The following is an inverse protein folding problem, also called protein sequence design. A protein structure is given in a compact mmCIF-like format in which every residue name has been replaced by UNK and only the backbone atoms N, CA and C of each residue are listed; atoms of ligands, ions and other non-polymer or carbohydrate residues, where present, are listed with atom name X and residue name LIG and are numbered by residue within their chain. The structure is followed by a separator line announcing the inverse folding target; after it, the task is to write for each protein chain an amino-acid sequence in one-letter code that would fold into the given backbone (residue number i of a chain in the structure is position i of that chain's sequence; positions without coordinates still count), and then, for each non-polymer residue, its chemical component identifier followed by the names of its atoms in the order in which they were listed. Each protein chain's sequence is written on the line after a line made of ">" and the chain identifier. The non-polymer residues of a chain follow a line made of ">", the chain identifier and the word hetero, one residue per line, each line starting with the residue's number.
data_IF_178843313673
#
_entry.id   IF_178843313673
#
_cell.length_a   1.000
_cell.length_b   1.000
_cell.length_c   1.000
_cell.angle_alpha   90.00
_cell.angle_beta   90.00
_cell.angle_gamma   90.00
#
_symmetry.space_group_name_H-M   'P 1'
#
loop_
_entity.id
_entity.type
_entity.pdbx_description
1 polymer ?
#
# COMPACT_ATOMS: atom_id res chain seq x y z
N UNK A 1 -14.08 36.47 33.42
CA UNK A 1 -15.37 35.95 34.36
C UNK A 1 -16.42 36.21 34.90
N UNK A 2 -17.31 36.94 34.83
CA UNK A 2 -18.57 37.67 35.32
C UNK A 2 -19.15 36.64 36.71
N UNK A 3 -19.41 37.94 37.56
CA UNK A 3 -19.95 37.33 38.69
C UNK A 3 -21.22 37.56 38.50
N UNK A 4 -21.98 36.13 39.18
CA UNK A 4 -22.95 35.28 38.94
C UNK A 4 -23.74 36.26 39.64
N UNK A 5 -24.00 37.06 40.42
CA UNK A 5 -24.79 37.81 41.36
C UNK A 5 -25.14 39.40 40.94
N UNK A 6 -23.67 40.02 40.70
CA UNK A 6 -23.92 41.13 40.23
C UNK A 6 -23.32 41.85 38.87
N UNK A 7 -23.18 40.48 37.97
CA UNK A 7 -22.41 40.99 36.63
C UNK A 7 -21.50 41.63 36.65
N UNK A 8 -20.35 41.91 37.42
CA UNK A 8 -18.98 42.53 37.63
C UNK A 8 -18.12 41.71 37.08
N UNK A 9 -16.86 42.32 36.36
CA UNK A 9 -16.01 41.14 35.59
C UNK A 9 -15.07 41.12 36.52
N UNK A 10 -14.69 41.86 37.91
CA UNK A 10 -13.51 41.85 38.69
C UNK A 10 -13.67 40.96 39.48
N UNK A 11 -12.94 40.13 40.13
CA UNK A 11 -13.30 39.17 41.20
C UNK A 11 -11.40 38.91 41.75
N UNK A 12 -11.34 38.57 42.72
CA UNK A 12 -9.93 38.23 43.93
C UNK A 12 -10.64 36.88 43.74
N UNK A 13 -9.21 35.66 43.64
CA UNK A 13 -8.94 34.64 44.17
C UNK A 13 -8.91 34.14 45.87
N UNK A 14 -9.65 33.84 46.21
CA UNK A 14 -9.52 33.42 47.96
C UNK A 14 -9.14 32.18 48.07
N UNK A 15 -9.40 31.10 47.40
CA UNK A 15 -8.58 29.59 47.69
C UNK A 15 -8.95 28.89 46.27
N UNK A 16 -7.34 28.15 46.48
CA UNK A 16 -7.23 27.33 45.13
C UNK A 16 -7.33 25.90 45.06
N UNK A 17 -7.99 24.94 44.39
CA UNK A 17 -7.71 23.52 44.82
C UNK A 17 -7.46 22.94 43.35
N UNK A 18 -6.72 22.01 43.00
CA UNK A 18 -6.79 21.08 42.32
C UNK A 18 -7.71 20.06 42.18
N UNK A 19 -8.31 19.64 41.52
CA UNK A 19 -8.82 18.59 41.06
C UNK A 19 -8.04 17.12 40.75
N UNK A 20 -8.28 15.96 41.30
CA UNK A 20 -8.12 15.11 40.97
C UNK A 20 -7.90 14.47 39.26
N UNK A 21 -7.07 14.56 38.53
CA UNK A 21 -6.70 14.25 37.55
C UNK A 21 -5.91 15.30 36.66
N UNK A 22 -5.72 16.64 37.75
CA UNK A 22 -4.36 17.16 37.38
C UNK A 22 -4.86 18.05 36.23
N UNK A 23 -5.55 18.54 35.58
CA UNK A 23 -6.21 19.35 34.51
C UNK A 23 -7.20 20.46 34.80
N UNK A 24 -7.75 20.58 36.02
CA UNK A 24 -9.08 21.69 36.27
C UNK A 24 -8.16 22.16 37.79
N UNK A 25 -8.53 22.96 37.52
CA UNK A 25 -7.90 24.18 38.89
C UNK A 25 -9.56 24.55 39.31
N UNK A 26 -10.23 24.26 40.62
CA UNK A 26 -11.56 24.76 41.29
C UNK A 26 -10.65 26.21 41.80
N UNK A 27 -11.42 27.19 41.63
CA UNK A 27 -11.24 28.48 42.62
C UNK A 27 -12.08 28.96 42.97
N UNK A 28 -12.24 29.68 44.33
CA UNK A 28 -13.12 30.34 45.06
C UNK A 28 -12.89 31.80 44.88
N UNK A 29 -13.51 32.45 44.06
CA UNK A 29 -13.72 33.97 44.36
C UNK A 29 -14.47 34.52 44.84
N UNK A 30 -14.11 36.31 45.45
CA UNK A 30 -14.60 36.88 45.87
C UNK A 30 -15.31 38.27 44.96
N UNK A 31 -16.07 38.63 44.68
CA UNK A 31 -16.58 39.80 43.56
C UNK A 31 -16.06 41.02 43.98
N UNK A 32 -15.45 42.13 43.92
CA UNK A 32 -15.14 43.29 44.30
C UNK A 32 -15.84 44.57 44.45
N UNK A 33 -17.14 43.91 43.41
CA UNK A 33 -18.10 44.83 44.08
C UNK A 33 -19.46 44.34 44.67
N UNK A 34 -19.56 43.37 44.52
CA UNK A 34 -20.79 42.85 45.74
C UNK A 34 -20.23 42.33 46.65
N UNK A 35 -19.11 41.58 47.02
CA UNK A 35 -18.47 40.94 48.29
C UNK A 35 -18.85 39.88 48.17
N UNK A 36 -19.88 39.07 47.32
CA UNK A 36 -20.19 37.42 47.61
C UNK A 36 -19.09 37.06 46.37
N UNK A 37 -19.30 35.39 47.34
CA UNK A 37 -18.49 34.68 47.16
C UNK A 37 -18.96 33.69 45.63
N UNK A 38 -17.84 32.78 45.11
CA UNK A 38 -18.60 31.98 44.16
C UNK A 38 -17.42 31.15 43.50
N UNK A 39 -17.88 30.05 43.08
CA UNK A 39 -16.73 28.60 42.63
C UNK A 39 -16.37 29.37 40.58
N UNK A 40 -15.03 29.18 40.39
CA UNK A 40 -14.91 29.17 39.12
C UNK A 40 -14.00 27.74 38.61
N UNK A 41 -14.10 27.18 37.75
CA UNK A 41 -13.38 25.84 37.32
C UNK A 41 -12.28 26.31 36.39
N UNK A 42 -11.32 26.61 36.55
CA UNK A 42 -10.31 26.67 34.78
C UNK A 42 -9.45 25.56 35.27
N UNK A 43 -9.51 25.35 33.23
CA UNK A 43 -8.57 24.65 33.00
C UNK A 43 -7.01 24.86 32.64
N UNK A 44 -6.15 23.93 33.25
CA UNK A 44 -4.60 24.21 33.67
C UNK A 44 -4.21 23.52 31.99
N UNK A 45 -4.33 25.19 30.75
CA UNK A 45 -3.80 24.99 29.49
C UNK A 45 -2.08 24.46 29.47
N UNK A 46 -1.37 24.77 30.60
CA UNK A 46 0.26 23.91 30.38
C UNK A 46 0.30 22.58 29.95
N UNK A 47 -0.79 21.70 30.83
CA UNK A 47 -1.61 20.48 30.66
C UNK A 47 -2.16 20.15 29.99
N UNK A 48 -2.73 20.81 28.83
CA UNK A 48 -3.24 20.11 27.77
C UNK A 48 -1.99 19.12 26.90
N UNK A 49 -2.07 17.92 27.51
CA UNK A 49 -1.32 16.58 26.18
C UNK A 49 -1.30 16.94 24.80
N UNK A 50 0.20 17.36 24.72
CA UNK A 50 -0.01 17.59 23.50
C UNK A 50 -0.10 16.80 22.59
N UNK A 51 -1.05 16.28 22.33
CA UNK A 51 -1.59 15.32 20.88
C UNK A 51 -0.65 15.63 19.92
N UNK A 52 0.68 14.54 19.86
CA UNK A 52 1.71 14.60 19.16
C UNK A 52 0.51 14.38 17.74
N UNK A 53 0.74 15.18 16.67
CA UNK A 53 -0.18 15.02 15.47
C UNK A 53 0.20 14.21 14.90
N UNK A 54 -0.71 12.72 14.84
CA UNK A 54 -0.96 11.30 13.98
C UNK A 54 -0.11 11.11 12.98
N UNK A 55 0.91 10.79 12.56
CA UNK A 55 1.47 10.29 11.76
C UNK A 55 1.06 11.32 10.09
N UNK A 56 1.59 12.70 10.50
CA UNK A 56 1.65 12.95 9.35
C UNK A 56 2.98 13.10 8.66
N UNK A 57 2.77 11.86 7.29
CA UNK A 57 3.01 11.47 6.38
C UNK A 57 3.98 12.63 5.48
N UNK A 58 5.27 12.64 5.78
CA UNK A 58 5.98 14.28 5.37
C UNK A 58 6.55 13.97 4.01
N UNK A 59 5.88 15.64 3.90
CA UNK A 59 5.85 15.78 2.01
C UNK A 59 7.14 15.43 1.28
N UNK A 60 8.50 15.47 1.86
CA UNK A 60 9.68 15.21 1.47
C UNK A 60 10.07 13.62 1.22
N UNK A 61 8.81 12.68 2.00
CA UNK A 61 9.00 10.97 1.65
C UNK A 61 8.23 11.19 0.23
N UNK A 62 6.93 11.58 0.28
CA UNK A 62 6.11 11.32 -0.83
C UNK A 62 6.86 11.69 -2.54
N UNK A 63 7.44 13.06 -2.18
CA UNK A 63 8.35 13.38 -3.17
C UNK A 63 9.09 12.44 -4.02
N UNK A 64 10.28 12.01 -2.74
CA UNK A 64 10.97 11.00 -3.10
C UNK A 64 10.34 9.55 -3.11
N UNK A 65 9.20 9.04 -3.09
CA UNK A 65 8.55 7.97 -3.10
C UNK A 65 8.01 8.22 -4.79
N UNK A 66 7.42 9.20 -5.19
CA UNK A 66 6.84 9.64 -6.77
C UNK A 66 8.19 10.15 -7.77
N UNK A 67 8.87 10.28 -7.07
CA UNK A 67 10.40 9.98 -7.79
C UNK A 67 10.79 8.48 -7.77
N UNK A 68 11.06 7.56 -7.12
CA UNK A 68 10.86 6.62 -7.38
C UNK A 68 10.22 5.56 -7.93
N UNK A 69 9.09 6.12 -8.16
CA UNK A 69 7.80 5.30 -9.05
C UNK A 69 8.00 6.27 -10.77
N UNK A 70 8.32 7.03 -10.77
CA UNK A 70 8.60 7.49 -12.38
C UNK A 70 9.40 6.46 -12.38
N UNK A 71 10.98 6.38 -11.99
CA UNK A 71 12.36 5.49 -12.29
C UNK A 71 11.92 4.20 -12.97
N UNK A 72 11.61 3.65 -11.75
CA UNK A 72 10.51 2.30 -11.80
C UNK A 72 9.75 2.20 -13.39
N UNK A 73 8.93 3.63 -13.65
CA UNK A 73 8.09 2.95 -14.92
C UNK A 73 8.84 3.29 -16.26
N UNK A 74 10.16 4.35 -16.24
CA UNK A 74 10.89 4.36 -17.30
C UNK A 74 11.99 3.01 -17.47
N UNK A 75 12.39 2.37 -16.18
CA UNK A 75 13.05 1.25 -16.41
C UNK A 75 11.78 0.15 -17.06
N UNK A 76 10.55 0.08 -16.72
CA UNK A 76 9.49 -0.89 -17.45
C UNK A 76 9.37 -0.65 -18.74
N UNK A 77 9.70 0.53 -18.89
CA UNK A 77 9.07 0.96 -20.29
C UNK A 77 10.50 0.40 -21.19
N UNK A 78 11.70 0.93 -20.89
CA UNK A 78 13.25 0.28 -21.09
C UNK A 78 13.10 -0.99 -21.42
N UNK A 79 13.36 -2.09 -20.62
CA UNK A 79 12.98 -3.09 -20.89
C UNK A 79 12.29 -4.23 -21.77
N UNK A 80 10.93 -3.35 -21.87
CA UNK A 80 10.02 -4.10 -22.53
C UNK A 80 10.29 -4.01 -23.95
N UNK A 81 10.51 -2.27 -24.03
CA UNK A 81 10.25 -1.95 -25.77
C UNK A 81 12.20 -2.71 -26.08
N UNK A 82 13.09 -2.82 -25.25
CA UNK A 82 14.44 -3.73 -25.75
C UNK A 82 14.39 -5.29 -25.64
N UNK A 83 13.12 -5.34 -25.01
CA UNK A 83 12.95 -7.29 -25.25
C UNK A 83 12.11 -7.35 -26.40
N UNK A 84 10.84 -6.30 -26.59
CA UNK A 84 10.50 -6.34 -27.85
C UNK A 84 8.76 -7.26 -27.50
N UNK A 85 8.94 -7.35 -26.09
CA UNK A 85 7.45 -8.39 -25.97
C UNK A 85 7.76 -8.44 -24.11
N UNK A 86 6.24 -8.02 -23.73
CA UNK A 86 6.18 -7.92 -22.42
C UNK A 86 4.35 -7.20 -22.07
N UNK A 87 4.17 -6.97 -21.21
CA UNK A 87 3.09 -6.23 -20.33
C UNK A 87 2.86 -5.20 -19.69
N UNK A 88 2.94 -3.87 -20.76
CA UNK A 88 3.26 -2.36 -20.04
C UNK A 88 2.31 -2.41 -19.50
N UNK A 89 0.84 -1.66 -19.99
CA UNK A 89 -0.07 -1.24 -18.80
C UNK A 89 -0.18 -2.00 -17.82
N UNK A 90 0.16 -3.42 -17.30
CA UNK A 90 0.09 -4.18 -15.87
C UNK A 90 0.69 -4.22 -15.33
N UNK A 91 1.66 -3.33 -15.83
CA UNK A 91 3.23 -3.08 -14.95
C UNK A 91 3.28 -1.61 -14.48
N UNK A 92 2.88 -0.83 -15.28
CA UNK A 92 2.70 0.93 -15.19
C UNK A 92 1.85 0.77 -13.53
N UNK A 93 0.46 0.19 -13.88
CA UNK A 93 -0.69 0.38 -13.06
C UNK A 93 -0.25 0.26 -11.37
N UNK A 94 0.01 -0.59 -11.17
CA UNK A 94 0.74 -1.18 -9.66
C UNK A 94 2.40 -0.09 -9.31
N UNK A 95 2.80 0.59 -10.34
CA UNK A 95 4.19 0.82 -10.13
C UNK A 95 3.97 1.93 -8.53
N UNK A 96 3.15 2.69 -8.19
CA UNK A 96 3.36 3.52 -7.28
C UNK A 96 2.77 2.72 -5.79
N UNK A 97 2.18 1.57 -5.93
CA UNK A 97 1.80 0.90 -4.93
C UNK A 97 3.06 -0.14 -4.47
N UNK A 98 3.86 -0.99 -5.47
CA UNK A 98 5.36 -1.73 -5.46
C UNK A 98 6.23 -0.63 -5.05
N UNK A 99 6.09 0.54 -5.79
CA UNK A 99 7.28 1.72 -4.70
C UNK A 99 7.12 2.04 -3.46
N UNK A 100 5.80 1.88 -3.02
CA UNK A 100 5.34 2.33 -1.34
C UNK A 100 5.88 0.62 -0.84
N UNK A 101 5.74 -0.45 -1.41
CA UNK A 101 5.95 -1.66 -0.56
C UNK A 101 7.72 -1.42 -0.26
N UNK A 102 8.37 -1.37 -1.24
CA UNK A 102 9.93 -1.97 -1.50
C UNK A 102 10.32 -0.47 -0.65
N UNK A 103 10.35 0.49 -0.69
CA UNK A 103 10.89 1.46 -0.33
C UNK A 103 10.50 2.04 1.19
N UNK A 104 9.89 1.85 1.26
CA UNK A 104 9.16 2.66 2.83
C UNK A 104 8.51 1.36 3.46
N UNK A 105 7.49 0.26 3.43
CA UNK A 105 6.76 -0.61 3.76
C UNK A 105 7.42 -2.09 4.32
N UNK A 106 7.99 -2.67 3.12
CA UNK A 106 8.33 -3.60 3.59
C UNK A 106 9.86 -3.76 4.65
N UNK A 107 10.07 -4.78 5.20
CA UNK A 107 11.39 -4.92 6.15
C UNK A 107 12.20 -6.08 5.37
N UNK A 108 13.11 -5.53 4.37
CA UNK A 108 13.68 -6.76 3.67
C UNK A 108 15.07 -6.26 3.84
N UNK A 109 15.63 -7.31 3.10
CA UNK A 109 17.40 -6.91 2.87
C UNK A 109 18.36 -7.44 1.30
N UNK A 110 18.18 -6.40 1.01
CA UNK A 110 19.02 -6.99 -0.73
C UNK A 110 19.99 -8.03 -0.72
N UNK A 111 21.15 -7.41 0.39
CA UNK A 111 22.52 -8.81 0.75
C UNK A 111 22.13 -9.85 1.29
N UNK A 112 20.90 -9.64 2.01
CA UNK A 112 20.26 -11.13 2.69
C UNK A 112 19.22 -11.32 2.03
N UNK A 113 18.53 -11.84 1.01
CA UNK A 113 17.38 -11.95 0.15
C UNK A 113 17.01 -13.63 0.79
N UNK A 114 17.64 -14.54 1.47
CA UNK A 114 17.62 -15.63 2.47
C UNK A 114 16.66 -15.17 3.85
N UNK A 115 17.04 -13.93 4.24
CA UNK A 115 16.36 -13.53 5.76
C UNK A 115 15.15 -14.02 6.18
N UNK A 116 15.17 -14.90 6.96
CA UNK A 116 14.45 -15.58 7.76
C UNK A 116 13.08 -14.72 8.13
N UNK A 117 13.22 -13.62 8.96
CA UNK A 117 12.66 -12.61 9.36
C UNK A 117 11.80 -11.77 8.49
N UNK A 118 12.01 -11.26 7.30
CA UNK A 118 12.05 -10.08 6.43
C UNK A 118 10.53 -10.70 5.57
N UNK A 119 10.00 -9.60 5.49
CA UNK A 119 8.61 -9.51 4.65
C UNK A 119 8.58 -10.76 3.41
N UNK A 120 7.87 -10.60 2.94
CA UNK A 120 7.42 -11.41 1.78
C UNK A 120 6.49 -10.73 0.82
N UNK A 121 6.97 -10.70 -0.79
CA UNK A 121 6.31 -10.22 -1.72
C UNK A 121 5.64 -10.81 -2.67
N UNK A 122 4.55 -11.28 -3.05
CA UNK A 122 4.21 -12.10 -4.02
C UNK A 122 3.50 -11.22 -5.34
N UNK A 123 4.10 -11.86 -6.31
CA UNK A 123 2.95 -11.06 -7.64
C UNK A 123 2.32 -12.18 -8.07
N UNK A 124 1.18 -12.17 -8.06
CA UNK A 124 0.31 -13.22 -8.19
C UNK A 124 0.19 -13.03 -10.03
N UNK A 125 -0.27 -11.58 -10.45
CA UNK A 125 -0.37 -11.07 -11.58
C UNK A 125 0.94 -11.37 -12.15
N UNK A 126 1.63 -12.66 -12.46
CA UNK A 126 2.73 -12.49 -12.92
C UNK A 126 3.21 -11.86 -14.37
N UNK A 127 2.78 -11.49 -14.94
CA UNK A 127 2.86 -11.06 -16.34
C UNK A 127 3.11 -9.52 -16.18
N UNK A 128 3.09 -8.86 -15.05
CA UNK A 128 3.91 -7.56 -14.88
C UNK A 128 5.55 -7.89 -13.73
N UNK A 129 5.88 -9.00 -14.41
CA UNK A 129 7.45 -9.01 -13.91
C UNK A 129 8.34 -8.00 -14.18
N UNK A 130 8.27 -6.85 -15.51
CA UNK A 130 9.12 -6.24 -15.04
C UNK A 130 9.17 -4.70 -14.31
N UNK A 131 7.47 -4.99 -13.61
CA UNK A 131 7.57 -4.20 -12.36
C UNK A 131 8.06 -4.69 -11.13
N UNK A 132 8.39 -5.75 -10.99
CA UNK A 132 8.60 -6.73 -9.69
C UNK A 132 10.92 -6.73 -10.30
N UNK A 133 11.02 -6.20 -11.06
CA UNK A 133 12.38 -6.54 -11.61
C UNK A 133 12.73 -4.90 -11.63
N UNK A 134 12.50 -4.00 -11.85
CA UNK A 134 12.36 -2.66 -11.75
C UNK A 134 12.74 -2.36 -10.17
N UNK A 135 11.66 -2.72 -9.24
CA UNK A 135 11.58 -2.48 -8.07
C UNK A 135 12.84 -3.41 -7.50
N UNK A 136 13.42 -4.72 -7.71
CA UNK A 136 14.42 -5.21 -6.87
C UNK A 136 15.48 -4.77 -7.26
N UNK A 137 15.92 -4.65 -8.82
CA UNK A 137 16.99 -3.70 -9.14
C UNK A 137 17.67 -2.42 -8.62
N UNK A 138 16.11 -1.62 -8.16
CA UNK A 138 16.40 -0.34 -7.72
C UNK A 138 16.67 -0.60 -6.08
N UNK A 139 16.40 -1.61 -5.51
CA UNK A 139 16.25 -2.18 -3.93
C UNK A 139 18.00 -2.78 -3.62
N UNK A 140 18.53 -3.04 -4.78
CA UNK A 140 20.23 -3.51 -4.71
C UNK A 140 19.90 -5.35 -4.64
N UNK A 141 18.74 -5.51 -5.25
CA UNK A 141 18.79 -7.58 -5.03
C UNK A 141 20.18 -7.76 -6.36
N UNK A 142 20.19 -6.88 -7.47
CA UNK A 142 20.80 -7.21 -8.04
C UNK A 142 21.13 -5.99 -9.11
N UNK A 143 22.44 -6.06 -10.29
CA UNK A 143 22.60 -4.46 -10.63
C UNK A 143 21.95 -4.61 -11.61
N UNK A 144 21.26 -2.96 -11.92
CA UNK A 144 20.08 -2.49 -13.16
C UNK A 144 20.69 -2.55 -14.29
N UNK A 145 21.91 -3.31 -14.62
CA UNK A 145 22.40 -3.16 -16.17
C UNK A 145 21.66 -4.53 -16.54
N UNK A 146 21.22 -5.69 -15.51
CA UNK A 146 20.79 -6.89 -15.88
C UNK A 146 19.64 -6.18 -16.50
N UNK A 147 18.53 -5.84 -16.29
CA UNK A 147 17.77 -4.94 -16.82
C UNK A 147 17.15 -5.42 -18.55
N UNK A 148 18.43 -4.70 -19.07
CA UNK A 148 18.06 -5.03 -20.54
C UNK A 148 18.30 -6.26 -21.08
N UNK A 149 18.13 -7.49 -20.14
CA UNK A 149 18.23 -8.43 -20.95
C UNK A 149 16.81 -9.37 -20.35
N UNK A 150 15.63 -9.18 -19.82
CA UNK A 150 14.67 -9.17 -19.97
C UNK A 150 14.47 -10.13 -21.03
N UNK A 151 13.82 -11.25 -20.69
CA UNK A 151 13.16 -12.17 -22.16
C UNK A 151 14.10 -12.42 -23.14
N UNK A 152 15.38 -12.72 -22.61
CA UNK A 152 16.53 -12.80 -23.81
C UNK A 152 16.83 -14.28 -22.93
N UNK A 153 17.57 -15.11 -24.07
CA UNK A 153 17.69 -16.50 -23.93
C UNK A 153 19.23 -16.28 -23.06
N UNK A 154 19.13 -16.98 -21.61
CA UNK A 154 20.35 -17.70 -20.80
C UNK A 154 20.58 -16.33 -19.61
N UNK A 155 19.28 -15.10 -19.56
CA UNK A 155 18.99 -14.07 -18.77
C UNK A 155 18.12 -14.83 -18.04
N UNK A 156 18.53 -14.39 -16.49
CA UNK A 156 17.92 -14.35 -14.98
C UNK A 156 16.44 -14.04 -15.32
N UNK A 157 16.49 -12.92 -16.19
CA UNK A 157 14.78 -11.65 -15.83
C UNK A 157 13.69 -12.34 -17.17
N UNK A 158 13.15 -13.60 -17.05
CA UNK A 158 11.96 -14.84 -17.06
C UNK A 158 10.95 -13.73 -17.76
N UNK A 159 9.94 -14.01 -19.21
CA UNK A 159 8.64 -13.41 -19.10
C UNK A 159 7.79 -13.31 -18.34
N UNK A 160 7.50 -14.10 -17.25
CA UNK A 160 7.36 -14.46 -15.77
C UNK A 160 8.05 -14.95 -14.62
N UNK A 161 7.94 -14.49 -13.81
CA UNK A 161 8.60 -14.33 -12.38
C UNK A 161 9.14 -15.75 -12.19
N UNK A 162 10.27 -16.41 -12.04
CA UNK A 162 11.10 -17.14 -11.69
C UNK A 162 11.92 -17.49 -10.53
N UNK A 163 11.55 -17.85 -9.58
CA UNK A 163 12.15 -17.92 -8.08
C UNK A 163 13.53 -18.93 -7.90
N UNK A 164 13.98 -19.72 -8.98
CA UNK A 164 14.97 -20.44 -9.10
C UNK A 164 15.95 -19.31 -9.80
N UNK A 165 16.07 -18.58 -10.19
CA UNK A 165 16.62 -17.16 -11.44
C UNK A 165 17.30 -16.38 -11.01
N UNK A 166 16.39 -15.83 -9.59
CA UNK A 166 16.78 -14.32 -9.04
C UNK A 166 16.69 -14.10 -7.88
N UNK A 167 16.94 -13.97 -6.88
CA UNK A 167 16.94 -13.37 -5.19
C UNK A 167 15.91 -12.52 -5.11
N UNK A 168 14.84 -12.63 -4.38
CA UNK A 168 13.99 -11.89 -3.70
C UNK A 168 12.65 -12.24 -4.69
N UNK A 169 12.93 -13.30 -5.58
CA UNK A 169 11.43 -13.73 -5.85
C UNK A 169 10.78 -14.57 -5.26
N UNK A 170 9.81 -15.10 -4.49
CA UNK A 170 8.68 -15.88 -3.45
C UNK A 170 8.66 -17.02 -4.47
N UNK A 171 8.34 -16.96 -5.36
CA UNK A 171 7.40 -17.77 -6.41
C UNK A 171 7.34 -17.76 -8.07
N UNK A 172 7.89 -18.60 -8.51
CA UNK A 172 7.41 -18.33 -10.37
C UNK A 172 6.28 -18.59 -10.22
N UNK A 173 5.76 -17.60 -10.66
CA UNK A 173 4.25 -16.92 -10.99
C UNK A 173 3.99 -16.85 -12.94
N UNK A 174 2.72 -16.37 -13.38
CA UNK A 174 2.56 -16.60 -14.79
C UNK A 174 0.87 -17.11 -15.05
N UNK A 175 1.03 -18.05 -14.65
CA UNK A 175 -0.61 -18.91 -14.23
C UNK A 175 -1.47 -17.70 -13.13
N UNK A 176 -2.56 -17.26 -13.42
CA UNK A 176 -3.49 -16.46 -12.45
C UNK A 176 -3.90 -17.56 -11.42
N UNK A 177 -4.18 -16.48 -10.75
CA UNK A 177 -5.33 -17.44 -9.38
C UNK A 177 -4.10 -17.91 -7.85
N UNK A 178 -2.73 -18.60 -8.59
CA UNK A 178 -2.16 -19.27 -7.93
C UNK A 178 -1.42 -18.77 -6.47
N UNK A 179 -1.26 -17.32 -7.06
CA UNK A 179 0.39 -16.61 -5.94
C UNK A 179 -1.03 -16.18 -5.03
N UNK A 180 -1.99 -15.75 -4.61
CA UNK A 180 -3.00 -15.65 -3.34
C UNK A 180 -2.62 -16.94 -2.79
N UNK A 181 -3.03 -18.27 -3.32
CA UNK A 181 -2.73 -19.57 -2.46
C UNK A 181 -1.50 -19.62 -1.99
N UNK A 182 -0.43 -19.43 -2.45
CA UNK A 182 0.82 -19.83 -2.26
C UNK A 182 1.08 -18.68 -0.56
N UNK A 183 0.33 -17.43 -1.03
CA UNK A 183 1.13 -16.47 -0.20
C UNK A 183 -0.02 -16.71 1.09
N UNK A 184 -1.02 -17.32 1.11
CA UNK A 184 -1.57 -18.08 2.25
C UNK A 184 -0.99 -19.08 2.87
N UNK A 185 -0.14 -20.15 2.46
CA UNK A 185 0.92 -20.97 2.94
C UNK A 185 2.34 -20.31 3.62
N UNK A 186 2.49 -18.98 2.77
CA UNK A 186 3.77 -18.44 3.92
C UNK A 186 3.09 -17.65 5.17
N UNK A 187 1.62 -17.05 4.92
CA UNK A 187 1.68 -16.52 5.88
C UNK A 187 1.56 -17.66 7.30
N UNK A 188 0.33 -18.36 6.63
CA UNK A 188 0.14 -19.89 7.99
C UNK A 188 1.57 -20.15 8.52
N UNK A 189 2.91 -20.48 7.74
CA UNK A 189 3.52 -20.61 8.27
C UNK A 189 4.44 -19.76 9.43
N UNK A 190 4.43 -18.45 8.58
CA UNK A 190 5.09 -17.49 9.92
C UNK A 190 4.30 -17.45 11.36
N UNK A 191 2.69 -17.94 11.17
CA UNK A 191 1.63 -17.59 12.18
C UNK A 191 2.48 -18.88 12.92
N UNK A 192 2.55 -20.41 12.63
CA UNK A 192 2.86 -21.33 12.96
C UNK A 192 4.67 -21.09 13.97
N UNK A 193 5.26 -20.91 13.01
CA UNK A 193 6.74 -20.56 13.57
C UNK A 193 6.54 -19.25 14.61
N UNK A 194 5.76 -18.64 14.82
CA UNK A 194 5.63 -17.38 15.76
C UNK A 194 6.20 -15.90 15.24
N UNK A 195 6.62 -16.11 13.68
CA UNK A 195 7.33 -14.98 13.14
C UNK A 195 6.81 -13.62 12.83
N UNK A 196 6.94 -12.68 13.51
CA UNK A 196 6.39 -11.51 13.05
C UNK A 196 6.67 -10.50 11.37
N UNK A 197 6.83 -11.27 10.48
CA UNK A 197 6.80 -10.68 9.34
C UNK A 197 5.30 -11.04 8.55
N UNK A 198 4.67 -10.18 7.67
CA UNK A 198 3.99 -10.30 6.77
C UNK A 198 4.11 -10.73 5.75
N UNK A 199 3.01 -10.83 5.25
CA UNK A 199 2.82 -11.78 3.41
C UNK A 199 2.27 -10.20 2.88
N UNK A 200 2.78 -10.36 1.87
CA UNK A 200 2.34 -9.18 0.40
C UNK A 200 1.84 -9.65 -0.83
N UNK A 201 0.08 -9.56 -1.52
CA UNK A 201 0.00 -10.15 -2.70
C UNK A 201 -0.49 -9.27 -3.54
N UNK A 202 0.39 -9.03 -4.55
CA UNK A 202 -0.25 -8.06 -5.84
C UNK A 202 -1.31 -9.12 -6.67
N UNK A 203 -2.25 -8.82 -6.71
CA UNK A 203 -3.51 -9.82 -7.67
C UNK A 203 -4.01 -8.30 -9.04
N UNK A 204 -4.34 -9.56 -9.91
CA UNK A 204 -5.07 -8.38 -10.89
C UNK A 204 -6.54 -8.70 -10.41
N UNK A 205 -7.07 -7.38 -11.23
CA UNK A 205 -8.57 -7.53 -11.06
C UNK A 205 -9.12 -8.22 -12.17
N UNK A 206 -8.84 -8.88 -13.45
CA UNK A 206 -9.25 -10.26 -14.51
C UNK A 206 -8.46 -11.73 -14.09
N UNK A 207 -7.78 -11.38 -13.15
CA UNK A 207 -7.00 -12.50 -12.26
C UNK A 207 -8.50 -12.88 -11.51
N UNK A 208 -9.16 -11.70 -10.51
CA UNK A 208 -10.36 -12.81 -9.89
C UNK A 208 -11.55 -13.67 -10.61
N UNK A 209 -11.19 -13.83 -11.74
CA UNK A 209 -12.21 -14.60 -12.25
C UNK A 209 -11.86 -16.08 -12.11
N UNK A 210 -10.71 -16.21 -12.02
CA UNK A 210 -9.98 -17.62 -11.14
C UNK A 210 -10.66 -17.97 -9.69
N UNK A 211 -11.28 -19.07 -9.76
CA UNK A 211 -12.03 -19.56 -8.55
C UNK A 211 -11.11 -20.21 -7.53
N UNK A 212 -9.48 -20.38 -7.92
CA UNK A 212 -8.88 -20.52 -6.91
C UNK A 212 -7.98 -19.03 -6.22
N UNK A 213 -8.43 -18.04 -6.53
CA UNK A 213 -8.33 -16.75 -5.72
C UNK A 213 -9.68 -16.86 -4.63
N UNK A 214 -11.00 -17.41 -4.68
CA UNK A 214 -12.26 -17.16 -3.90
C UNK A 214 -11.88 -18.25 -2.95
N UNK A 215 -11.36 -19.84 -3.09
CA UNK A 215 -10.52 -20.84 -2.30
C UNK A 215 -9.42 -20.45 -1.83
N UNK A 216 -8.70 -19.60 -2.22
CA UNK A 216 -7.78 -18.95 -0.83
C UNK A 216 -8.11 -17.57 0.17
N UNK A 217 -8.76 -16.88 -0.75
CA UNK A 217 -10.28 -15.89 0.15
C UNK A 217 -10.48 -16.72 1.51
N UNK A 218 -11.37 -17.84 1.41
CA UNK A 218 -11.68 -18.75 2.53
C UNK A 218 -10.64 -19.46 3.34
N UNK A 219 -9.99 -20.05 2.72
CA UNK A 219 -8.71 -20.52 3.59
C UNK A 219 -8.22 -19.48 4.29
N UNK A 220 -7.65 -18.22 3.94
CA UNK A 220 -7.14 -17.23 4.89
C UNK A 220 -7.88 -16.89 6.09
N UNK A 221 -9.27 -16.56 6.17
CA UNK A 221 -10.15 -16.61 7.03
C UNK A 221 -9.97 -17.72 7.76
N UNK A 222 -10.00 -18.76 7.35
CA UNK A 222 -10.30 -19.90 8.52
C UNK A 222 -8.85 -20.13 9.14
N UNK A 223 -7.75 -20.02 8.43
CA UNK A 223 -6.64 -19.70 9.08
C UNK A 223 -6.23 -18.94 10.21
N UNK A 224 -7.00 -17.76 9.79
CA UNK A 224 -6.61 -16.50 10.55
C UNK A 224 -5.71 -15.78 10.39
N UNK A 225 -5.22 -15.51 9.20
CA UNK A 225 -4.10 -15.00 8.32
C UNK A 225 -3.83 -13.35 8.48
N UNK A 226 -4.00 -12.88 9.78
CA UNK A 226 -3.74 -11.44 10.03
C UNK A 226 -2.34 -11.12 9.82
N UNK A 227 -1.62 -11.37 9.84
CA UNK A 227 -0.15 -11.00 9.20
C UNK A 227 -0.17 -11.52 7.53
N UNK A 228 -1.33 -11.53 6.74
CA UNK A 228 -1.87 -11.52 5.28
C UNK A 228 -2.28 -10.26 4.54
N UNK A 229 -1.16 -9.50 3.68
CA UNK A 229 -2.40 -8.66 2.80
C UNK A 229 -2.57 -8.30 1.13
N UNK A 230 -3.29 -8.80 1.15
CA UNK A 230 -3.99 -8.71 -0.17
C UNK A 230 -4.28 -7.49 -1.07
N UNK A 231 -3.60 -6.96 -2.10
CA UNK A 231 -3.62 -5.62 -2.66
C UNK A 231 -3.93 -6.16 -3.95
N UNK A 232 -5.06 -5.67 -4.63
CA UNK A 232 -6.00 -5.93 -6.04
C UNK A 232 -5.57 -4.40 -7.14
N UNK A 233 -5.18 -4.31 -8.44
CA UNK A 233 -4.83 -3.85 -9.14
C UNK A 233 -6.06 -3.79 -10.08
N UNK A 234 -7.06 -3.03 -9.45
CA UNK A 234 -7.95 -2.20 -9.65
C UNK A 234 -7.94 -1.77 -10.89
N UNK A 235 -7.58 -1.59 -12.22
CA UNK A 235 -7.27 -1.37 -13.32
C UNK A 235 -8.37 -1.04 -14.19
N UNK A 236 -9.49 -1.98 -14.27
CA UNK A 236 -10.91 -2.21 -14.83
C UNK A 236 -10.67 -3.08 -16.34
N UNK A 237 -8.85 -3.44 -16.56
CA UNK A 237 -9.02 -3.87 -18.13
C UNK A 237 -8.34 -5.37 -17.67
N UNK A 238 -8.80 -6.46 -18.72
CA UNK A 238 -7.98 -7.50 -18.84
C UNK A 238 -7.68 -7.85 -20.61
N UNK A 239 -7.33 -8.72 -21.06
CA UNK A 239 -7.14 -9.05 -22.62
C UNK A 239 -8.02 -8.47 -23.52
N UNK A 240 -8.92 -8.81 -23.14
CA UNK A 240 -10.03 -9.02 -24.33
C UNK A 240 -11.17 -7.66 -24.39
N UNK A 241 -10.42 -6.97 -22.98
CA UNK A 241 -11.64 -5.71 -23.38
C UNK A 241 -11.70 -4.96 -21.39
N UNK A 242 -12.59 -4.71 -21.04
CA UNK A 242 -13.36 -4.04 -19.92
C UNK A 242 -13.64 -5.33 -19.04
N UNK A 243 -13.19 -5.32 -18.03
CA UNK A 243 -13.23 -6.50 -16.60
C UNK A 243 -14.94 -6.54 -16.97
N UNK A 244 -16.11 -5.42 -17.12
CA UNK A 244 -17.46 -5.24 -16.93
C UNK A 244 -17.36 -6.21 -18.32
N UNK A 245 -16.99 -5.64 -19.09
CA UNK A 245 -17.63 -6.36 -20.50
C UNK A 245 -17.47 -7.70 -21.03
N UNK A 246 -16.13 -8.29 -20.52
CA UNK A 246 -15.95 -9.88 -20.39
C UNK A 246 -16.53 -10.77 -19.47
N UNK A 247 -16.06 -10.13 -18.34
CA UNK A 247 -16.32 -10.58 -17.02
C UNK A 247 -17.23 -9.74 -15.79
N UNK A 248 -17.75 -9.81 -15.36
CA UNK A 248 -18.24 -8.67 -14.51
C UNK A 248 -18.08 -9.17 -13.22
N UNK A 249 -17.01 -7.74 -12.86
CA UNK A 249 -16.62 -8.57 -11.42
C UNK A 249 -17.44 -7.99 -9.92
N UNK A 250 -18.36 -7.16 -10.17
CA UNK A 250 -19.46 -6.02 -9.44
C UNK A 250 -18.98 -5.77 -8.06
N UNK A 251 -19.01 -5.80 -7.23
CA UNK A 251 -18.41 -5.30 -5.63
C UNK A 251 -17.37 -6.48 -5.37
N UNK A 252 -16.45 -5.49 -5.49
CA UNK A 252 -15.36 -6.58 -4.95
C UNK A 252 -15.20 -6.16 -3.85
N UNK A 253 -15.21 -5.57 -3.01
CA UNK A 253 -15.32 -5.07 -1.57
C UNK A 253 -16.22 -5.95 -0.48
N UNK A 254 -17.10 -6.41 -1.35
CA UNK A 254 -18.30 -6.72 -0.62
C UNK A 254 -17.82 -8.44 -0.68
N UNK A 255 -17.80 -8.65 -1.49
CA UNK A 255 -17.15 -10.09 -1.75
C UNK A 255 -16.04 -10.51 -0.81
N UNK A 256 -15.02 -9.84 -1.23
CA UNK A 256 -13.73 -10.33 0.07
C UNK A 256 -14.05 -10.16 1.91
N UNK A 257 -15.08 -9.08 1.58
CA UNK A 257 -16.18 -9.19 3.86
C UNK A 257 -16.83 -10.10 3.59
N UNK A 258 -17.50 -10.82 2.72
CA UNK A 258 -18.46 -11.91 2.85
C UNK A 258 -17.64 -12.64 2.54
N UNK A 259 -16.55 -12.96 2.47
CA UNK A 259 -15.18 -14.09 2.99
C UNK A 259 -14.44 -13.53 3.71
N UNK A 260 -15.11 -12.76 4.83
CA UNK A 260 -14.40 -12.69 6.27
C UNK A 260 -12.96 -11.55 6.22
N UNK A 261 -12.93 -11.14 5.28
CA UNK A 261 -11.78 -10.47 5.16
C UNK A 261 -12.10 -8.83 5.43
N UNK A 262 -11.19 -7.96 6.17
CA UNK A 262 -10.78 -6.54 6.16
C UNK A 262 -10.96 -6.10 4.80
N UNK A 263 -11.40 -4.86 4.69
CA UNK A 263 -11.56 -4.27 3.22
C UNK A 263 -11.18 -2.80 3.34
N UNK A 264 -10.40 -2.39 2.46
CA UNK A 264 -9.96 -0.69 2.10
C UNK A 264 -9.82 -0.75 0.89
N UNK A 265 -10.45 0.47 0.91
CA UNK A 265 -10.61 1.17 -1.07
C UNK A 265 -9.57 2.26 -1.04
N UNK A 266 -8.63 2.45 -1.65
CA UNK A 266 -8.31 3.61 -2.16
C UNK A 266 -7.84 4.02 -3.50
N UNK A 267 -7.32 5.32 -3.82
CA UNK A 267 -6.78 5.66 -4.89
C UNK A 267 -5.53 5.14 -4.49
N UNK A 268 -4.83 4.10 -5.64
CA UNK A 268 -3.62 3.33 -5.88
C UNK A 268 -2.75 4.14 -6.54
N UNK A 269 -2.44 5.83 -7.02
CA UNK A 269 -1.63 6.51 -7.31
C UNK A 269 -1.29 7.49 -6.27
N UNK A 270 -2.06 7.42 -4.90
CA UNK A 270 -2.14 8.69 -3.96
C UNK A 270 -1.27 8.03 -2.96
N UNK A 271 -0.19 8.32 -2.66
CA UNK A 271 0.94 7.73 -1.77
C UNK A 271 0.42 8.19 -0.34
N UNK A 272 -0.21 8.65 0.18
CA UNK A 272 -0.90 9.12 1.61
C UNK A 272 -1.56 8.45 1.44
N UNK A 273 -2.51 7.55 0.49
CA UNK A 273 -3.12 6.76 0.61
C UNK A 273 -2.99 4.99 0.87
N UNK A 274 -1.86 5.09 -0.18
CA UNK A 274 -1.44 3.99 -0.29
C UNK A 274 -0.57 3.32 1.28
N UNK A 275 0.20 4.07 1.66
CA UNK A 275 0.70 4.43 2.89
C UNK A 275 0.13 4.26 3.85
N UNK A 276 -0.90 5.01 4.15
CA UNK A 276 -2.08 4.64 5.19
C UNK A 276 -2.42 2.89 5.22
N UNK A 277 -2.92 2.49 4.17
CA UNK A 277 -3.67 1.45 3.98
C UNK A 277 -3.02 0.08 4.18
N UNK A 278 -1.30 0.41 4.06
CA UNK A 278 -0.34 -0.62 4.21
C UNK A 278 0.21 -0.48 5.49
N UNK A 279 0.33 0.49 6.60
CA UNK A 279 0.69 0.88 7.85
C UNK A 279 -0.25 -0.68 8.85
N UNK A 280 1.04 -0.73 9.58
CA UNK A 280 0.62 -1.47 10.56
C UNK A 280 -0.39 -1.57 11.47
N UNK A 281 -1.03 0.11 11.21
CA UNK A 281 -2.87 -0.19 12.10
C UNK A 281 -3.77 -0.39 11.56
N UNK A 282 -3.44 -1.04 10.31
CA UNK A 282 -4.87 -1.14 9.55
C UNK A 282 -5.04 -2.64 9.46
N UNK A 283 -3.82 -3.60 10.75
CA UNK A 283 -3.76 -4.80 10.88
C UNK A 283 -5.28 -5.01 11.49
N UNK A 284 -6.01 -6.31 11.64
CA UNK A 284 -7.13 -6.39 12.82
C UNK A 284 -6.82 -7.93 12.77
N UNK A 285 -6.54 -8.09 14.29
CA UNK A 285 -6.99 -9.31 14.95
C UNK A 285 -7.60 -11.04 14.24
N UNK A 286 -6.60 -11.71 13.61
CA UNK A 286 -7.67 -13.10 12.72
C UNK A 286 -8.52 -12.44 11.18
N UNK A 287 -8.33 -11.70 10.95
CA UNK A 287 -8.70 -11.11 9.57
C UNK A 287 -7.21 -11.00 8.54
N UNK A 288 -7.12 -11.67 7.89
CA UNK A 288 -6.68 -10.46 6.37
C UNK A 288 -6.87 -9.28 5.85
N UNK A 289 -6.04 -9.17 5.50
CA UNK A 289 -6.47 -7.33 4.93
C UNK A 289 -6.13 -7.65 3.32
N UNK A 290 -7.50 -6.85 2.41
CA UNK A 290 -7.50 -7.04 0.93
C UNK A 290 -7.79 -4.76 1.07
N UNK A 291 -7.15 -4.30 0.15
CA UNK A 291 -6.83 -3.46 -0.46
C UNK A 291 -6.98 -3.08 -1.55
N UNK A 292 -8.58 -2.90 -1.83
CA UNK A 292 -8.83 -2.80 -3.40
C UNK A 292 -8.48 -1.34 -4.04
N UNK A 293 -7.16 -1.20 -4.63
CA UNK A 293 -6.47 -0.31 -5.11
C UNK A 293 -6.72 0.51 -6.58
N UNK A 294 -7.52 1.54 -6.69
CA UNK A 294 -8.17 1.74 -8.11
C UNK A 294 -7.06 2.33 -8.53
N UNK A 295 -6.74 1.92 -9.90
CA UNK A 295 -5.65 2.66 -10.47
C UNK A 295 -6.30 2.37 -11.96
N UNK A 296 -4.55 2.82 -12.92
CA UNK A 296 -5.08 3.37 -14.36
C UNK A 296 -3.93 2.37 -15.06
N UNK A 297 -4.51 1.45 -15.95
CA UNK A 297 -3.77 0.44 -16.70
C UNK A 297 -3.38 1.68 -17.52
N UNK A 298 -1.61 1.30 -17.63
CA UNK A 298 -0.18 2.41 -18.31
C UNK A 298 -0.02 3.65 -17.51
N UNK A 299 -0.77 3.69 -16.47
CA UNK A 299 -0.52 4.76 -15.40
C UNK A 299 1.31 5.47 -15.69
N UNK A 300 1.00 6.49 -16.65
CA UNK A 300 2.11 7.36 -16.96
C UNK A 300 2.28 7.94 -17.95
N UNK A 301 1.82 7.09 -18.98
CA UNK A 301 2.47 7.12 -20.46
C UNK A 301 0.45 7.35 -20.98
N UNK A 302 0.82 8.87 -21.91
CA UNK A 302 -0.34 9.05 -22.07
C UNK A 302 -1.01 8.33 -22.82
N UNK A 303 0.09 7.66 -24.09
CA UNK A 303 -0.79 6.64 -25.03
C UNK A 303 -0.97 5.31 -24.62
N UNK A 304 -0.81 4.96 -23.44
CA UNK A 304 -0.82 3.87 -22.98
C UNK A 304 -1.79 3.51 -21.67
N UNK A 305 -2.41 5.12 -21.15
CA UNK A 305 -2.95 4.77 -20.81
C UNK A 305 -4.92 4.51 -20.72
N UNK A 306 -4.89 3.61 -19.91
CA UNK A 306 -6.79 3.05 -20.44
C UNK A 306 -6.76 2.83 -21.92
N UNK A 307 -5.86 2.22 -22.57
CA UNK A 307 -5.67 1.33 -24.07
C UNK A 307 -5.39 -0.20 -23.77
N UNK A 308 -6.67 -1.46 -24.08
CA UNK A 308 -6.46 -2.49 -24.15
C UNK A 308 -5.28 -3.49 -24.81
N UNK A 309 -4.80 -2.73 -25.96
CA UNK A 309 -3.95 -3.02 -26.79
C UNK A 309 -2.54 -3.48 -25.73
N UNK A 310 -2.29 -2.04 -24.94
CA UNK A 310 -1.02 -2.12 -24.06
C UNK A 310 -1.00 -3.15 -22.65
N UNK A 311 -2.01 -4.04 -22.90
CA UNK A 311 -2.11 -5.41 -21.70
C UNK A 311 -0.62 -6.16 -22.44
N UNK A 312 -0.61 -6.45 -23.19
CA UNK A 312 1.00 -7.25 -23.99
C UNK A 312 1.51 -6.61 -24.87
N UNK A 313 1.48 -5.91 -26.18
CA UNK A 313 1.91 -5.35 -26.99
C UNK A 313 3.10 -4.03 -26.22
N UNK A 314 4.17 -4.76 -26.57
CA UNK A 314 5.54 -4.07 -26.41
C UNK A 314 5.60 -2.48 -27.49
N UNK A 315 5.89 -1.06 -26.47
CA UNK A 315 6.02 -0.53 -27.27
C UNK A 315 7.25 -0.05 -28.65
N UNK A 316 6.66 0.36 -29.90
CA UNK A 316 7.79 0.10 -30.58
C UNK A 316 8.71 1.49 -30.13
N UNK A 317 9.91 1.10 -30.99
CA UNK A 317 11.11 2.19 -30.70
C UNK A 317 10.70 3.93 -30.23
N UNK A 318 9.60 4.34 -31.38
CA UNK A 318 9.16 5.67 -31.07
C UNK A 318 8.33 6.16 -30.14
N UNK A 319 7.43 4.62 -29.96
CA UNK A 319 6.41 4.55 -28.80
C UNK A 319 7.62 4.61 -27.22
N UNK A 320 8.64 3.91 -27.24
CA UNK A 320 9.35 3.80 -26.44
C UNK A 320 9.92 5.22 -26.01
N UNK A 321 10.97 5.83 -27.06
CA UNK A 321 11.06 7.38 -26.79
C UNK A 321 10.64 7.98 -26.24
N UNK A 322 9.34 8.07 -26.79
CA UNK A 322 7.75 8.99 -26.84
C UNK A 322 7.73 8.81 -24.87
N UNK A 323 7.35 7.91 -24.39
CA UNK A 323 7.26 6.98 -23.33
C UNK A 323 8.34 7.60 -22.28
N UNK A 324 9.41 7.74 -22.62
CA UNK A 324 10.46 7.88 -21.91
C UNK A 324 10.86 9.59 -21.28
N UNK A 325 10.49 10.32 -22.73
CA UNK A 325 10.29 11.74 -22.65
C UNK A 325 8.89 12.05 -21.75
N UNK A 326 7.72 11.75 -22.28
CA UNK A 326 6.73 12.27 -20.36
C UNK A 326 7.32 11.69 -19.44
N UNK A 327 7.83 10.27 -19.24
CA UNK A 327 8.13 10.68 -18.17
C UNK A 327 9.81 10.87 -17.38
N UNK A 328 9.91 12.20 -18.28
CA UNK A 328 11.80 12.95 -17.71
C UNK A 328 11.88 13.39 -16.46
#
# INVERSE_FOLDING_TARGET
>A
MQCPYCYYLESKVVDSRVIEGGSTIRRRRECSQCNKRFTTYEVDKSKVIKIKPENKVREDKIERLQEKARLIRQDIIKMIGLAGSGHPGGSLSPADILTALYFEVLHHNPQDAKWEERDRFVLSKGHAAPLLYACLAEAGYFSKDVLSTLRKLGSPLQGHPDMKRLPGIEISSGSLGQGLSVANGMALAGKLDKKDYRVFVLIGDGELDEGQIWEAAMAATHYKLDNLVAILDRNEMQIDGLTEEVMALGLIAEKFRAFGWKTLEIDGHKFKEILKSLSPSQREKDKPLMIVAHTVKGKGVSFMERVVDFHGKAPTKEEMEKALAELS
#
